data_IF_065394592796
#
_entry.id   IF_065394592796
#
_cell.length_a   1.000
_cell.length_b   1.000
_cell.length_c   1.000
_cell.angle_alpha   90.00
_cell.angle_beta   90.00
_cell.angle_gamma   90.00
#
_symmetry.space_group_name_H-M   'P 1'
#
loop_
_entity.id
_entity.type
_entity.pdbx_description
1 polymer ?
#
# COMPACT_ATOMS: atom_id res chain seq x y z
N UNK A 1 -39.64 8.49 26.22
CA UNK A 1 -39.59 8.01 25.02
C UNK A 1 -38.57 8.59 24.27
N UNK A 2 -37.50 7.59 24.60
CA UNK A 2 -35.99 7.50 24.07
C UNK A 2 -35.99 7.15 22.26
N UNK A 3 -36.18 8.27 21.56
CA UNK A 3 -35.81 7.84 19.85
C UNK A 3 -34.54 7.76 20.05
N UNK A 4 -34.56 5.75 19.95
CA UNK A 4 -33.50 5.65 19.75
C UNK A 4 -32.74 5.93 18.40
N UNK A 5 -31.64 6.54 17.94
CA UNK A 5 -31.09 7.06 16.54
C UNK A 5 -30.64 5.97 16.51
N UNK A 6 -30.86 5.21 15.24
CA UNK A 6 -30.07 4.15 14.95
C UNK A 6 -28.61 4.45 14.52
N UNK A 7 -27.56 3.89 14.96
CA UNK A 7 -26.23 4.42 14.11
C UNK A 7 -26.26 4.10 12.36
N UNK A 8 -25.47 4.64 11.72
CA UNK A 8 -25.93 4.10 10.25
C UNK A 8 -25.12 3.02 10.35
N UNK A 9 -25.68 1.96 9.38
CA UNK A 9 -25.00 1.43 9.04
C UNK A 9 -23.68 0.96 8.05
N UNK A 10 -23.36 1.82 7.56
CA UNK A 10 -22.20 2.19 6.98
C UNK A 10 -21.58 3.78 6.94
N UNK A 11 -20.37 3.79 6.54
CA UNK A 11 -19.85 5.22 6.23
C UNK A 11 -19.45 5.35 5.66
N UNK A 12 -19.19 5.85 4.41
CA UNK A 12 -18.23 6.06 3.36
C UNK A 12 -17.74 7.58 3.10
N UNK A 13 -16.25 7.44 2.90
CA UNK A 13 -15.49 8.61 2.83
C UNK A 13 -14.92 8.83 1.61
N UNK A 14 -14.80 9.92 1.24
CA UNK A 14 -14.48 10.26 -0.03
C UNK A 14 -13.06 11.66 0.50
N UNK A 15 -11.63 11.51 -0.51
CA UNK A 15 -10.47 12.33 0.26
C UNK A 15 -9.77 12.41 -0.98
N UNK A 16 -9.79 13.88 -1.49
CA UNK A 16 -8.58 14.37 -2.21
C UNK A 16 -7.40 15.29 -1.22
N UNK A 17 -6.40 14.62 -2.30
CA UNK A 17 -5.07 15.08 -1.86
C UNK A 17 -4.25 15.17 -2.82
N UNK A 18 -3.43 16.19 -2.91
CA UNK A 18 -2.12 16.15 -3.92
C UNK A 18 -0.84 15.74 -3.13
N UNK A 19 -0.28 14.67 -4.40
CA UNK A 19 0.51 13.97 -3.65
C UNK A 19 1.62 13.88 -5.01
N UNK A 20 2.95 13.74 -4.76
CA UNK A 20 3.93 13.25 -6.16
C UNK A 20 3.45 11.18 -5.98
N UNK A 21 3.35 10.82 -6.77
CA UNK A 21 3.19 9.41 -6.94
C UNK A 21 4.32 8.22 -6.53
N UNK A 22 4.18 7.75 -5.23
CA UNK A 22 5.38 7.21 -4.55
C UNK A 22 5.29 5.84 -4.77
N UNK A 23 3.89 4.98 -5.19
CA UNK A 23 3.88 3.86 -5.64
C UNK A 23 4.62 3.37 -6.62
N UNK A 24 6.06 3.24 -6.62
CA UNK A 24 6.21 2.48 -7.53
C UNK A 24 6.10 1.15 -8.18
N UNK A 25 6.13 0.56 -9.01
CA UNK A 25 6.43 -1.14 -9.97
C UNK A 25 7.82 -0.91 -9.55
N UNK A 26 7.66 -2.64 -9.77
CA UNK A 26 9.05 -3.38 -10.25
C UNK A 26 9.56 -3.25 -11.10
N UNK A 27 11.17 -3.08 -11.30
CA UNK A 27 11.76 -2.29 -12.40
C UNK A 27 11.44 -3.27 -13.18
N UNK A 28 10.63 -2.41 -14.71
CA UNK A 28 10.29 -2.83 -16.00
C UNK A 28 11.76 -2.51 -16.95
N UNK A 29 12.82 -3.60 -16.59
CA UNK A 29 13.92 -3.70 -17.05
C UNK A 29 14.86 -2.28 -17.14
N UNK A 30 15.99 -2.58 -16.66
CA UNK A 30 17.22 -1.33 -16.29
C UNK A 30 16.98 -0.67 -14.97
N UNK A 31 17.82 0.10 -15.16
CA UNK A 31 17.33 1.35 -13.91
C UNK A 31 16.02 2.35 -13.77
N UNK A 32 15.16 2.10 -14.81
CA UNK A 32 14.04 3.16 -13.98
C UNK A 32 12.72 2.59 -13.31
N UNK A 33 13.02 3.47 -11.86
CA UNK A 33 11.96 3.06 -11.15
C UNK A 33 10.81 3.83 -11.94
N UNK A 34 9.65 2.61 -12.43
CA UNK A 34 8.30 3.10 -13.01
C UNK A 34 7.80 3.22 -12.16
N UNK A 35 6.40 4.45 -11.99
CA UNK A 35 5.17 4.17 -11.07
C UNK A 35 4.28 3.66 -11.50
N UNK A 36 3.30 3.40 -10.82
CA UNK A 36 2.11 2.56 -10.72
C UNK A 36 1.24 3.12 -11.83
N UNK A 37 0.85 2.66 -13.10
CA UNK A 37 -0.17 3.29 -13.70
C UNK A 37 -1.33 2.12 -14.13
N UNK A 38 -2.17 3.22 -14.68
CA UNK A 38 -3.57 2.27 -15.16
C UNK A 38 -4.47 3.08 -16.56
N UNK A 39 -4.66 2.07 -17.17
CA UNK A 39 -5.36 3.11 -18.57
C UNK A 39 -7.22 3.16 -17.82
N UNK A 40 -7.29 4.18 -18.41
CA UNK A 40 -8.65 4.63 -18.67
C UNK A 40 -9.00 5.82 -19.52
N UNK A 41 -10.33 5.54 -19.73
CA UNK A 41 -10.97 6.63 -20.94
C UNK A 41 -10.84 6.87 -21.91
N UNK A 42 -10.72 5.99 -22.94
CA UNK A 42 -9.95 6.14 -24.01
C UNK A 42 -7.93 5.86 -24.44
N UNK A 43 -8.07 5.04 -23.63
CA UNK A 43 -6.07 4.99 -23.84
C UNK A 43 -5.61 5.71 -22.93
N UNK A 44 -6.03 6.74 -22.05
CA UNK A 44 -5.62 7.71 -21.06
C UNK A 44 -4.77 6.98 -20.32
N UNK A 45 -3.39 7.51 -19.67
CA UNK A 45 -3.03 6.57 -18.62
C UNK A 45 -3.02 7.64 -17.66
N UNK A 46 -3.73 7.28 -16.16
CA UNK A 46 -2.88 7.66 -14.86
C UNK A 46 -2.08 6.79 -14.01
N UNK A 47 -1.24 8.00 -13.12
CA UNK A 47 -1.07 7.07 -12.39
C UNK A 47 -1.96 6.63 -10.99
N UNK A 48 -1.14 5.75 -10.25
CA UNK A 48 -2.11 5.73 -8.91
C UNK A 48 -1.07 5.04 -7.72
N UNK A 49 -1.96 4.82 -6.43
CA UNK A 49 -1.70 4.55 -5.20
C UNK A 49 -2.14 3.64 -4.98
N UNK A 50 -1.45 1.83 -4.50
CA UNK A 50 -2.24 0.68 -4.82
C UNK A 50 -2.94 0.59 -3.45
N UNK A 51 -4.31 0.21 -3.32
CA UNK A 51 -4.72 -0.67 -2.30
C UNK A 51 -3.75 -1.00 -1.18
N UNK A 52 -3.13 -1.47 -1.36
CA UNK A 52 -2.07 -2.12 -0.20
C UNK A 52 -1.05 -1.05 0.27
N UNK A 53 -0.53 -0.52 -0.75
CA UNK A 53 0.31 0.57 -0.22
C UNK A 53 -0.48 1.45 0.90
N UNK A 54 -1.77 2.38 0.49
CA UNK A 54 -2.49 3.10 1.10
C UNK A 54 -2.53 2.36 2.21
N UNK A 55 -3.15 1.17 2.78
CA UNK A 55 -3.56 0.24 4.09
C UNK A 55 -1.85 0.31 4.50
N UNK A 56 -0.90 0.49 3.69
CA UNK A 56 0.74 0.31 4.31
C UNK A 56 0.56 1.73 5.87
N UNK A 57 0.67 2.65 4.68
CA UNK A 57 0.60 3.91 5.12
C UNK A 57 -0.31 4.48 6.36
N UNK A 58 -1.36 4.26 6.32
CA UNK A 58 -2.86 4.06 6.90
C UNK A 58 -2.22 3.30 8.92
N UNK A 59 -1.66 2.28 8.60
CA UNK A 59 -1.17 0.85 9.37
C UNK A 59 0.13 2.07 10.43
N UNK A 60 1.13 2.82 9.43
CA UNK A 60 1.85 3.15 10.04
C UNK A 60 1.59 4.36 10.48
N UNK A 61 0.61 5.34 10.30
CA UNK A 61 0.22 6.32 11.25
C UNK A 61 -0.18 5.99 12.29
N UNK A 62 -1.31 5.08 12.28
CA UNK A 62 -2.09 5.02 13.39
C UNK A 62 -1.73 3.99 14.05
N UNK A 63 -0.17 3.46 14.25
CA UNK A 63 0.76 2.26 14.81
C UNK A 63 0.79 4.24 15.60
N UNK A 64 1.48 4.91 14.94
CA UNK A 64 2.30 6.11 15.76
C UNK A 64 1.55 7.04 16.75
N UNK A 65 0.11 7.19 15.87
CA UNK A 65 -0.76 8.04 16.71
C UNK A 65 -1.19 7.42 17.98
N UNK A 66 -1.55 5.85 17.68
CA UNK A 66 -2.54 5.40 18.64
C UNK A 66 -1.46 4.02 19.63
N UNK A 67 -0.30 4.07 18.92
CA UNK A 67 0.78 2.49 19.66
C UNK A 67 0.37 1.41 20.14
N UNK A 68 -0.10 0.57 21.01
CA UNK A 68 -0.42 -0.68 21.34
C UNK A 68 -2.18 -0.84 21.11
N UNK A 69 -2.45 0.02 20.58
CA UNK A 69 -4.05 -0.29 20.41
C UNK A 69 -4.20 -0.76 18.80
N UNK A 70 -3.03 0.20 17.98
CA UNK A 70 -3.04 -0.29 16.35
C UNK A 70 -2.04 -0.88 16.03
N UNK A 71 -1.54 -1.79 17.36
CA UNK A 71 0.11 -3.00 17.21
C UNK A 71 -0.63 -3.85 15.57
N UNK A 72 0.27 -3.80 14.51
CA UNK A 72 0.66 -4.71 13.52
C UNK A 72 0.57 -5.96 14.23
N UNK A 73 0.02 -6.87 13.46
CA UNK A 73 -0.20 -8.36 13.85
C UNK A 73 1.04 -8.44 13.27
N UNK A 74 1.49 -9.46 14.16
CA UNK A 74 2.67 -10.11 13.72
C UNK A 74 2.91 -11.56 12.95
N UNK A 75 3.78 -11.65 12.11
CA UNK A 75 3.83 -12.38 10.82
C UNK A 75 4.82 -13.76 11.07
N UNK A 76 4.81 -14.80 10.59
CA UNK A 76 5.35 -15.85 10.79
C UNK A 76 5.16 -16.76 9.29
N UNK A 77 6.32 -17.19 9.14
CA UNK A 77 6.76 -18.10 7.82
C UNK A 77 5.97 -19.71 8.78
N UNK A 78 4.78 -20.04 7.34
CA UNK A 78 4.68 -21.43 7.37
C UNK A 78 4.09 -22.23 6.55
N UNK A 79 4.51 -23.72 5.95
CA UNK A 79 4.88 -24.31 5.26
C UNK A 79 6.18 -24.86 4.89
N UNK A 80 6.43 -25.42 4.43
CA UNK A 80 8.10 -25.71 3.54
C UNK A 80 8.77 -26.01 1.82
N UNK A 81 9.60 -25.30 1.51
CA UNK A 81 10.00 -25.35 0.67
C UNK A 81 9.33 -24.06 -0.46
N UNK A 82 9.10 -23.98 -1.85
CA UNK A 82 8.38 -23.42 -2.52
C UNK A 82 6.71 -23.30 -1.69
N UNK A 83 6.28 -24.10 -1.20
CA UNK A 83 4.65 -23.40 -0.47
C UNK A 83 4.87 -22.54 0.82
N UNK A 84 6.05 -21.87 1.23
CA UNK A 84 6.11 -20.91 2.28
C UNK A 84 5.44 -19.81 2.14
N UNK A 85 4.54 -19.59 3.04
CA UNK A 85 3.38 -18.42 2.64
C UNK A 85 3.29 -17.26 4.40
N UNK A 86 3.20 -16.15 4.60
CA UNK A 86 3.97 -15.15 5.43
C UNK A 86 2.67 -14.89 5.78
N UNK A 87 2.07 -15.50 6.76
CA UNK A 87 0.60 -14.65 7.54
C UNK A 87 0.86 -14.41 9.00
N UNK A 88 0.29 -14.09 9.78
CA UNK A 88 -0.05 -13.79 11.10
C UNK A 88 -0.21 -15.37 11.92
N UNK A 89 0.18 -15.00 13.11
CA UNK A 89 0.44 -16.17 13.93
C UNK A 89 -1.24 -16.40 14.77
N UNK A 90 -1.49 -17.18 14.17
CA UNK A 90 -3.67 -17.39 14.15
C UNK A 90 -3.29 -18.01 15.92
N UNK A 91 -2.32 -18.87 16.69
CA UNK A 91 -2.19 -19.15 18.07
C UNK A 91 -1.89 -18.33 18.65
N UNK A 92 -1.80 -16.70 18.45
CA UNK A 92 -1.20 -15.79 19.86
C UNK A 92 -1.93 -14.75 19.62
N UNK A 93 -2.69 -14.53 17.95
CA UNK A 93 -3.13 -13.42 17.55
C UNK A 93 -4.46 -13.54 17.22
N UNK A 94 -5.75 -12.75 17.50
CA UNK A 94 -6.97 -12.48 17.08
C UNK A 94 -7.58 -11.31 17.05
N UNK A 95 -8.94 -11.15 16.40
CA UNK A 95 -9.42 -9.86 16.26
C UNK A 95 -9.88 -8.99 17.93
N UNK A 96 -9.66 -9.94 18.29
CA UNK A 96 -9.60 -9.05 20.23
C UNK A 96 -8.74 -8.61 20.59
N UNK A 97 -7.59 -8.59 19.90
CA UNK A 97 -5.90 -8.33 20.16
C UNK A 97 -5.64 -7.58 19.44
N UNK A 98 -5.60 -7.53 18.14
CA UNK A 98 -5.09 -6.71 17.07
C UNK A 98 -6.33 -6.43 15.97
N UNK A 99 -6.61 -4.72 15.95
CA UNK A 99 -7.25 -4.10 15.52
C UNK A 99 -7.09 -3.88 13.89
N UNK A 100 -5.85 -4.27 13.56
CA UNK A 100 -5.78 -4.50 12.19
C UNK A 100 -6.92 -5.98 11.66
N UNK A 101 -6.88 -7.25 12.37
CA UNK A 101 -7.61 -8.17 11.79
C UNK A 101 -8.72 -8.20 11.95
N UNK A 102 -9.49 -7.26 12.73
CA UNK A 102 -10.88 -6.88 12.97
C UNK A 102 -11.23 -5.82 11.30
N UNK A 103 -10.32 -4.88 11.93
CA UNK A 103 -10.98 -3.48 10.96
C UNK A 103 -10.42 -4.12 9.04
N UNK A 104 -10.01 -4.95 8.57
CA UNK A 104 -9.41 -5.85 7.42
C UNK A 104 -9.71 -6.72 7.02
N UNK A 105 -9.86 -7.23 7.97
CA UNK A 105 -10.01 -8.88 7.86
C UNK A 105 -8.34 -9.54 7.40
N UNK A 106 -8.85 -10.76 7.40
CA UNK A 106 -7.68 -11.62 6.79
C UNK A 106 -8.10 -13.09 6.11
N UNK A 107 -7.04 -13.42 5.15
CA UNK A 107 -6.95 -14.81 4.97
C UNK A 107 -5.84 -15.52 5.35
N UNK A 108 -6.09 -16.73 5.94
CA UNK A 108 -5.03 -17.66 7.10
C UNK A 108 -4.94 -19.12 6.12
N UNK A 109 -3.93 -19.46 5.41
CA UNK A 109 -3.59 -20.54 4.56
C UNK A 109 -3.68 -21.83 5.31
N UNK A 110 -4.30 -22.91 5.45
CA UNK A 110 -3.84 -23.92 6.02
C UNK A 110 -3.53 -25.18 4.96
N UNK A 111 -2.29 -25.53 5.04
CA UNK A 111 -1.67 -26.19 4.17
C UNK A 111 -2.68 -27.94 3.58
N UNK A 112 -2.84 -28.13 2.39
CA UNK A 112 -3.91 -28.83 2.09
C UNK A 112 -5.41 -29.04 2.65
N UNK A 113 -5.72 -27.54 3.05
CA UNK A 113 -7.32 -27.75 3.52
C UNK A 113 -7.57 -25.96 3.11
N UNK A 114 -8.88 -25.81 2.76
CA UNK A 114 -9.61 -24.67 3.10
C UNK A 114 -9.04 -23.50 4.11
N UNK A 115 -8.57 -22.48 3.24
CA UNK A 115 -8.08 -21.99 4.11
C UNK A 115 -9.47 -20.56 5.00
N UNK A 116 -8.72 -20.07 5.99
CA UNK A 116 -10.07 -19.59 7.00
C UNK A 116 -9.58 -18.09 6.68
N UNK A 117 -10.89 -17.38 6.01
CA UNK A 117 -10.81 -15.81 5.94
C UNK A 117 -11.68 -15.33 6.54
N UNK A 118 -11.29 -13.94 7.03
CA UNK A 118 -12.38 -13.00 7.63
C UNK A 118 -12.23 -11.50 6.68
N UNK A 119 -13.88 -11.28 6.32
CA UNK A 119 -14.17 -10.15 5.57
C UNK A 119 -13.67 -9.05 6.95
N UNK A 120 -13.11 -8.12 6.32
CA UNK A 120 -12.88 -6.65 6.94
C UNK A 120 -14.72 -5.40 6.95
N UNK A 121 -14.47 -4.66 7.85
CA UNK A 121 -15.55 -3.74 8.17
C UNK A 121 -14.61 -2.86 7.31
N UNK A 122 -13.66 -2.61 7.01
CA UNK A 122 -12.97 -1.16 6.61
C UNK A 122 -12.84 -1.53 5.11
N UNK A 123 -13.41 -0.83 4.05
CA UNK A 123 -12.51 -1.05 3.01
C UNK A 123 -11.76 0.54 2.01
N UNK A 124 -11.10 -0.16 1.78
CA UNK A 124 -9.96 1.14 1.15
C UNK A 124 -10.08 0.53 -0.89
N UNK A 125 -10.40 2.41 -1.30
CA UNK A 125 -9.52 2.33 -2.79
C UNK A 125 -8.45 2.28 -2.90
N UNK A 126 -8.07 2.05 -4.26
CA UNK A 126 -6.89 2.58 -4.98
C UNK A 126 -7.52 4.38 -4.69
N UNK A 127 -5.75 5.12 -4.45
CA UNK A 127 -5.93 6.63 -5.23
C UNK A 127 -5.80 6.58 -6.76
N UNK A 128 -6.51 7.51 -7.44
CA UNK A 128 -5.93 7.37 -8.78
C UNK A 128 -5.94 8.87 -9.12
N UNK A 129 -4.83 9.30 -9.69
CA UNK A 129 -4.48 10.40 -10.15
C UNK A 129 -5.64 11.10 -11.08
N UNK A 130 -5.97 12.23 -10.60
CA UNK A 130 -7.06 13.15 -11.47
C UNK A 130 -6.84 13.45 -12.69
N UNK A 131 -5.41 14.07 -13.21
CA UNK A 131 -4.52 14.26 -14.07
C UNK A 131 -4.23 13.25 -14.91
N UNK A 132 -4.37 12.76 -15.86
CA UNK A 132 -3.24 12.00 -17.22
C UNK A 132 -2.00 12.49 -16.65
N UNK A 133 -0.77 11.12 -16.85
CA UNK A 133 0.42 10.60 -16.60
C UNK A 133 0.66 10.97 -17.97
N UNK A 134 1.60 12.25 -17.97
CA UNK A 134 2.01 12.55 -19.77
C UNK A 134 3.47 12.11 -20.32
N UNK A 135 4.46 11.10 -18.88
CA UNK A 135 5.62 10.76 -19.47
C UNK A 135 6.49 11.58 -18.53
N UNK A 136 6.27 12.31 -17.25
CA UNK A 136 7.36 13.30 -16.89
C UNK A 136 8.46 12.07 -16.15
N UNK A 137 9.66 12.82 -16.51
CA UNK A 137 10.64 11.92 -15.69
C UNK A 137 11.64 12.92 -14.57
N UNK A 138 12.74 12.48 -14.34
CA UNK A 138 13.70 13.21 -13.44
C UNK A 138 14.70 12.53 -13.44
N UNK A 139 16.13 12.91 -14.06
CA UNK A 139 17.30 12.70 -14.50
C UNK A 139 17.77 13.10 -12.77
N UNK A 140 18.34 11.81 -12.20
CA UNK A 140 19.18 11.87 -10.82
C UNK A 140 20.67 11.72 -11.03
N UNK A 141 21.46 12.10 -10.58
CA UNK A 141 23.06 11.94 -10.60
C UNK A 141 23.85 12.14 -9.48
N UNK A 142 25.04 11.63 -8.92
CA UNK A 142 25.54 12.04 -7.70
C UNK A 142 26.75 12.20 -8.47
N UNK A 143 26.65 13.56 -8.77
CA UNK A 143 27.88 14.18 -9.35
C UNK A 143 28.91 14.27 -8.39
N UNK A 144 28.64 15.28 -7.49
CA UNK A 144 29.78 15.72 -5.90
C UNK A 144 29.77 14.49 -5.52
N UNK A 145 29.34 13.55 -5.22
CA UNK A 145 30.35 12.15 -4.58
C UNK A 145 31.18 11.64 -5.52
N UNK A 146 31.01 11.61 -7.06
CA UNK A 146 31.67 11.03 -7.92
C UNK A 146 32.81 11.70 -8.25
N UNK A 147 32.58 13.04 -8.48
CA UNK A 147 34.31 13.26 -8.56
C UNK A 147 35.29 13.27 -6.96
N UNK A 148 34.73 13.08 -6.07
CA UNK A 148 35.61 13.14 -4.83
C UNK A 148 36.60 11.81 -5.46
N UNK A 149 36.51 10.62 -6.06
CA UNK A 149 37.16 9.52 -6.19
C UNK A 149 37.74 9.48 -7.25
N UNK A 150 36.70 10.36 -8.32
CA UNK A 150 36.70 10.40 -9.76
C UNK A 150 36.32 9.34 -10.54
N UNK A 151 35.60 9.14 -10.10
CA UNK A 151 34.32 8.28 -10.87
C UNK A 151 33.39 8.81 -11.49
N UNK A 152 32.39 7.91 -12.47
CA UNK A 152 31.46 8.42 -13.00
C UNK A 152 30.19 8.30 -12.02
N UNK A 153 29.55 9.22 -12.08
CA UNK A 153 27.95 9.34 -11.56
C UNK A 153 27.41 8.34 -11.79
N UNK A 154 26.19 7.58 -10.58
CA UNK A 154 25.78 6.58 -11.54
C UNK A 154 24.19 7.84 -11.48
N UNK A 155 23.90 7.25 -12.90
CA UNK A 155 22.57 8.23 -13.43
C UNK A 155 21.51 7.11 -13.19
N UNK A 156 20.06 7.99 -12.33
CA UNK A 156 19.00 7.09 -12.28
C UNK A 156 17.84 7.67 -12.57
N UNK A 157 17.24 7.87 -13.78
CA UNK A 157 15.69 8.64 -13.78
C UNK A 157 14.88 7.61 -13.29
N UNK A 158 13.70 8.94 -13.04
CA UNK A 158 12.86 8.42 -12.16
C UNK A 158 11.55 8.71 -13.26
N UNK A 159 10.42 8.15 -13.29
CA UNK A 159 9.14 8.53 -13.74
C UNK A 159 8.22 9.20 -12.28
N UNK A 160 7.50 10.62 -12.80
CA UNK A 160 7.16 11.46 -11.67
C UNK A 160 6.08 11.80 -12.08
N UNK A 161 5.10 12.11 -11.00
CA UNK A 161 4.07 12.56 -11.24
C UNK A 161 3.06 13.06 -10.55
N UNK A 162 3.32 14.42 -10.43
CA UNK A 162 2.62 15.43 -9.28
C UNK A 162 0.79 15.02 -9.64
N UNK A 163 -0.46 15.45 -8.69
CA UNK A 163 -1.66 15.28 -9.17
C UNK A 163 -1.98 15.12 -8.29
N UNK A 164 -3.60 15.39 -8.34
CA UNK A 164 -4.65 15.27 -7.17
C UNK A 164 -5.62 13.72 -7.16
N UNK A 165 -5.25 13.61 -6.20
CA UNK A 165 -5.70 11.64 -6.37
C UNK A 165 -7.10 11.63 -5.04
#
# INVERSE_FOLDING_TARGET
MNSGRSLPSAITLTMIFEASALNRDEKIGGNIPSIKKLTRFGSKTYSYLSKVAMRHYLFETLNKLYGDDWKPAGCVESGSGDNKVVQFDITKQNILTHAELDAFGYMYTIGGQQGISRKGCVGITKAIALETWEGDMQFNANHDLARRPGTDPNPVNKEEHVSYY
#
